data_IF_871423232690
#
_entry.id   IF_871423232690
#
_cell.length_a   1.000
_cell.length_b   1.000
_cell.length_c   1.000
_cell.angle_alpha   90.00
_cell.angle_beta   90.00
_cell.angle_gamma   90.00
#
_symmetry.space_group_name_H-M   'P 1'
#
loop_
_entity.id
_entity.type
_entity.pdbx_description
1 polymer ?
#
# COMPACT_ATOMS: atom_id res chain seq x y z
N UNK A 1 15.33 27.07 -1.02
CA UNK A 1 15.44 26.15 -0.18
C UNK A 1 14.93 24.60 -0.74
N UNK A 2 15.27 23.79 -1.04
CA UNK A 2 15.18 22.89 -1.86
C UNK A 2 13.80 21.76 -0.73
N UNK A 3 12.03 22.19 -0.81
CA UNK A 3 11.88 21.39 0.01
C UNK A 3 12.14 19.80 -0.29
N UNK A 4 12.69 19.08 0.65
CA UNK A 4 12.96 17.66 0.85
C UNK A 4 11.36 16.74 1.17
N UNK A 5 10.37 17.17 2.16
CA UNK A 5 9.38 17.02 1.93
C UNK A 5 8.04 17.06 0.97
N UNK A 6 7.59 16.11 0.07
CA UNK A 6 6.27 16.48 -0.58
C UNK A 6 5.05 16.31 0.55
N UNK A 7 4.30 16.85 0.79
CA UNK A 7 3.05 16.55 1.54
C UNK A 7 2.23 16.17 0.98
N UNK A 8 0.99 15.56 1.00
CA UNK A 8 -0.24 15.46 0.22
C UNK A 8 -1.11 16.89 0.42
N UNK A 9 -1.34 17.74 -0.73
CA UNK A 9 -2.00 19.15 -0.48
C UNK A 9 -3.39 18.67 -0.71
N UNK A 10 -3.96 17.17 -1.45
CA UNK A 10 -5.28 16.92 -2.28
C UNK A 10 -6.03 15.79 -0.75
N UNK A 11 -7.56 15.84 -0.68
CA UNK A 11 -7.88 14.86 -0.20
C UNK A 11 -7.32 13.58 -0.99
N UNK A 12 -7.65 13.38 -2.07
CA UNK A 12 -7.14 11.92 -2.84
C UNK A 12 -5.49 11.41 -2.45
N UNK A 13 -4.61 12.68 -2.15
CA UNK A 13 -3.31 12.35 -1.87
C UNK A 13 -3.30 12.15 -0.53
N UNK A 14 -3.85 12.29 0.18
CA UNK A 14 -3.91 11.94 1.65
C UNK A 14 -4.69 10.77 2.29
N UNK A 15 -5.58 10.17 0.90
CA UNK A 15 -6.02 9.08 0.87
C UNK A 15 -5.37 7.64 0.86
N UNK A 16 -4.67 7.93 -0.76
CA UNK A 16 -3.57 7.23 -0.61
C UNK A 16 -2.73 6.96 0.44
N UNK A 17 -2.30 8.18 0.92
CA UNK A 17 -0.98 8.19 1.69
C UNK A 17 -1.20 7.00 3.08
N UNK A 18 -2.36 7.17 3.48
CA UNK A 18 -3.59 6.67 4.63
C UNK A 18 -3.81 4.99 3.55
N UNK A 19 -3.65 5.01 2.75
CA UNK A 19 -4.46 3.72 2.32
C UNK A 19 -2.84 2.54 2.27
N UNK A 20 -1.85 3.49 1.82
CA UNK A 20 -0.28 3.11 1.49
C UNK A 20 0.31 2.38 2.57
N UNK A 21 0.52 3.65 4.03
CA UNK A 21 0.71 3.37 5.37
C UNK A 21 -0.23 2.30 6.16
N UNK A 22 -1.64 2.12 5.89
CA UNK A 22 -2.65 1.05 6.57
C UNK A 22 -1.90 -0.32 5.64
N UNK A 23 -1.13 -0.42 4.50
CA UNK A 23 -0.86 -1.47 3.84
C UNK A 23 0.39 -1.85 4.75
N UNK A 24 1.16 -0.64 4.62
CA UNK A 24 2.74 -0.91 5.92
C UNK A 24 2.37 -1.75 7.11
N UNK A 25 1.58 -0.86 8.03
CA UNK A 25 1.15 -1.42 9.24
C UNK A 25 0.41 -2.76 9.43
N UNK A 26 -0.07 -3.43 8.46
CA UNK A 26 -1.07 -4.71 7.71
C UNK A 26 0.78 -5.71 7.93
N UNK A 27 1.59 -5.29 7.11
CA UNK A 27 2.89 -5.92 6.99
C UNK A 27 3.91 -6.29 8.12
N UNK A 28 3.54 -5.19 8.76
CA UNK A 28 4.82 -5.87 10.44
C UNK A 28 3.82 -6.51 11.20
N UNK A 29 4.68 -7.27 11.96
CA UNK A 29 4.87 -8.19 13.18
C UNK A 29 3.38 -7.86 13.70
N UNK A 30 2.68 -7.24 14.69
CA UNK A 30 1.83 -7.29 15.37
C UNK A 30 0.59 -7.93 14.57
N UNK A 31 0.48 -7.64 13.52
CA UNK A 31 -0.42 -8.07 12.64
C UNK A 31 -0.47 -9.52 11.89
N UNK A 32 0.82 -9.96 11.44
CA UNK A 32 1.05 -10.93 11.07
C UNK A 32 0.94 -12.05 11.83
N UNK A 33 0.94 -12.29 13.13
CA UNK A 33 0.62 -12.95 14.00
C UNK A 33 -0.71 -13.40 14.15
N UNK A 34 -2.14 -12.66 13.75
CA UNK A 34 -3.53 -12.85 13.93
C UNK A 34 -3.30 -13.78 12.56
N UNK A 35 -2.65 -13.91 11.49
CA UNK A 35 -2.39 -14.65 10.58
C UNK A 35 -1.62 -15.76 10.51
N UNK A 36 -0.45 -16.06 10.94
CA UNK A 36 0.35 -16.69 11.08
C UNK A 36 -0.49 -18.21 11.88
N UNK A 37 -1.02 -18.89 11.27
CA UNK A 37 -1.39 -20.17 10.92
C UNK A 37 -0.93 -21.44 10.36
N UNK A 38 -0.49 -22.72 10.70
CA UNK A 38 0.07 -23.35 10.07
C UNK A 38 -0.96 -24.20 9.38
N UNK A 39 -2.05 -23.38 8.67
CA UNK A 39 -2.85 -24.06 7.49
C UNK A 39 -2.65 -24.05 6.41
N UNK A 40 -2.53 -24.94 5.52
CA UNK A 40 -2.09 -24.50 3.82
C UNK A 40 -3.26 -24.24 3.59
N UNK A 41 -2.86 -23.20 2.63
CA UNK A 41 -4.08 -22.43 1.63
C UNK A 41 -2.93 -22.81 0.18
N UNK A 42 -3.49 -23.61 -1.12
CA UNK A 42 -3.44 -23.94 -2.03
C UNK A 42 -1.30 -24.42 -2.11
N UNK A 43 -1.06 -25.07 -1.19
CA UNK A 43 0.31 -25.60 -0.42
C UNK A 43 0.77 -24.60 0.05
N UNK A 44 0.44 -23.57 -0.04
CA UNK A 44 1.25 -22.29 0.78
C UNK A 44 0.75 -22.07 2.18
N UNK A 45 1.65 -21.50 2.73
CA UNK A 45 1.46 -21.53 4.46
C UNK A 45 0.88 -20.23 4.27
N UNK A 46 -0.53 -19.98 5.48
CA UNK A 46 -1.46 -18.66 5.13
C UNK A 46 -0.39 -17.45 5.01
N UNK A 47 0.66 -17.19 6.03
CA UNK A 47 1.82 -16.24 6.04
C UNK A 47 2.29 -15.67 5.05
N UNK A 48 2.26 -16.62 3.77
CA UNK A 48 2.54 -16.47 2.53
C UNK A 48 1.77 -15.87 1.31
N UNK A 49 0.77 -16.51 1.60
CA UNK A 49 -0.75 -15.72 0.79
C UNK A 49 -0.41 -14.37 1.25
N UNK A 50 -0.53 -13.91 2.72
CA UNK A 50 -0.68 -12.46 2.90
C UNK A 50 0.28 -12.07 2.72
N UNK A 51 2.03 -12.38 2.68
CA UNK A 51 2.88 -11.31 2.50
C UNK A 51 2.50 -10.77 0.72
N UNK A 52 2.20 -11.79 -0.37
CA UNK A 52 1.86 -11.66 -1.71
C UNK A 52 0.30 -10.62 -1.65
N UNK A 53 -0.24 -10.88 -0.88
CA UNK A 53 -1.44 -10.05 -0.39
C UNK A 53 -1.01 -8.97 -0.46
N UNK A 54 -0.24 -8.28 0.33
CA UNK A 54 0.01 -6.96 0.96
C UNK A 54 0.93 -6.07 -0.35
N UNK A 55 2.14 -7.18 -0.87
CA UNK A 55 2.52 -6.67 -2.12
C UNK A 55 2.02 -5.65 -3.25
N UNK A 56 1.08 -7.03 -3.79
CA UNK A 56 -0.10 -6.61 -4.92
C UNK A 56 -1.04 -5.57 -4.47
N UNK A 57 -1.40 -5.25 -2.89
CA UNK A 57 -2.15 -4.20 -2.84
C UNK A 57 -1.22 -3.26 -2.87
N UNK A 58 -0.34 -2.85 -2.40
CA UNK A 58 0.67 -1.95 -2.24
C UNK A 58 1.31 -1.30 -3.81
N UNK A 59 1.43 -2.45 -5.08
CA UNK A 59 1.41 -2.15 -6.43
C UNK A 59 0.28 -1.14 -7.12
N UNK A 60 -0.92 -2.04 -6.30
CA UNK A 60 -2.18 -1.24 -6.47
C UNK A 60 -2.88 0.18 -6.29
N UNK A 61 -2.37 0.31 -5.08
CA UNK A 61 -2.29 1.47 -4.79
C UNK A 61 -1.11 3.04 -5.60
N UNK A 62 -0.11 2.30 -5.77
CA UNK A 62 0.80 3.05 -6.62
C UNK A 62 0.24 3.13 -7.52
N UNK A 63 -0.58 1.86 -8.50
CA UNK A 63 -1.24 2.12 -9.45
C UNK A 63 -2.29 3.04 -9.80
N UNK A 64 -2.77 3.40 -8.58
CA UNK A 64 -4.43 3.87 -8.62
C UNK A 64 -3.69 5.40 -8.41
N UNK A 65 -2.50 6.08 -7.80
CA UNK A 65 -1.84 6.83 -7.42
C UNK A 65 -0.92 7.61 -8.48
N UNK A 66 -0.86 6.84 -9.62
CA UNK A 66 -0.09 6.68 -10.91
C UNK A 66 -1.08 7.93 -11.91
N UNK A 67 -2.27 6.53 -11.53
CA UNK A 67 -3.22 6.90 -12.73
C UNK A 67 -4.01 8.23 -12.82
N UNK A 68 -3.99 8.51 -11.13
CA UNK A 68 -4.41 10.47 -10.67
C UNK A 68 -3.65 11.31 -10.77
N UNK A 69 -2.38 11.03 -10.77
CA UNK A 69 -1.39 11.71 -11.52
C UNK A 69 -1.51 12.34 -13.09
N UNK A 70 -1.51 11.10 -14.02
CA UNK A 70 -1.51 11.44 -15.36
C UNK A 70 -2.84 12.19 -15.44
N UNK A 71 -3.68 11.95 -14.79
CA UNK A 71 -5.38 12.89 -14.98
C UNK A 71 -4.95 14.52 -14.38
N UNK A 72 -4.48 14.77 -14.13
CA UNK A 72 -3.59 16.46 -13.70
C UNK A 72 -3.11 17.13 -14.72
N UNK A 73 -3.82 18.08 -15.48
CA UNK A 73 -3.53 18.14 -17.21
C UNK A 73 -2.10 19.17 -16.53
N UNK A 74 -1.13 19.28 -17.23
CA UNK A 74 -0.15 19.82 -17.22
C UNK A 74 -0.38 21.92 -17.87
N UNK A 75 -1.14 22.26 -16.55
CA UNK A 75 -1.21 23.67 -16.53
C UNK A 75 0.42 24.39 -17.03
N UNK A 76 1.02 24.60 -17.73
CA UNK A 76 2.04 25.59 -18.47
C UNK A 76 1.70 27.34 -17.81
#
# INVERSE_FOLDING_TARGET
MKHYVVRPVTGRGWALTIAFVALVVLGIWPVIEWINRASLFLGLPWIAVWAYFIVFACCAVMAIGNRWVEDVPDDE
#
